data_IF_825309976953
#
_entry.id   IF_825309976953
#
_cell.length_a   1.000
_cell.length_b   1.000
_cell.length_c   1.000
_cell.angle_alpha   90.00
_cell.angle_beta   90.00
_cell.angle_gamma   90.00
#
_symmetry.space_group_name_H-M   'P 1'
#
loop_
_entity.id
_entity.type
_entity.pdbx_description
1 polymer ?
#
# COMPACT_ATOMS: atom_id res chain seq x y z
N UNK A 1 31.41 -35.65 30.00
CA UNK A 1 31.48 -34.02 29.48
C UNK A 1 30.63 -34.00 27.96
N UNK A 2 30.05 -32.92 28.24
CA UNK A 2 29.41 -32.09 27.10
C UNK A 2 27.93 -32.91 26.35
N UNK A 3 26.97 -32.34 26.68
CA UNK A 3 25.59 -32.38 25.27
C UNK A 3 25.38 -31.41 24.98
N UNK A 4 25.83 -31.27 23.81
CA UNK A 4 25.39 -30.50 22.70
C UNK A 4 24.16 -30.98 21.67
N UNK A 5 22.65 -30.64 22.44
CA UNK A 5 21.78 -30.30 21.51
C UNK A 5 21.78 -29.01 20.58
N UNK A 6 22.24 -28.72 19.69
CA UNK A 6 21.91 -27.59 18.87
C UNK A 6 20.95 -27.51 18.21
N UNK A 7 19.75 -27.06 18.94
CA UNK A 7 18.45 -26.35 19.14
C UNK A 7 18.32 -25.14 18.05
N UNK A 8 17.69 -25.23 16.39
CA UNK A 8 17.09 -23.39 16.12
C UNK A 8 17.66 -23.59 14.72
N UNK A 9 16.65 -24.10 13.93
CA UNK A 9 16.23 -23.24 12.75
C UNK A 9 14.67 -22.89 12.02
N UNK A 10 14.08 -22.53 13.35
CA UNK A 10 12.40 -21.74 12.62
C UNK A 10 12.77 -20.95 12.91
N UNK A 11 12.88 -19.55 11.73
CA UNK A 11 12.74 -18.66 11.44
C UNK A 11 11.56 -18.47 10.10
N UNK A 12 10.47 -18.91 10.31
CA UNK A 12 9.15 -18.29 9.47
C UNK A 12 9.10 -17.38 10.18
N UNK A 13 8.72 -16.27 9.67
CA UNK A 13 8.29 -15.08 10.46
C UNK A 13 7.33 -14.89 10.97
N UNK A 14 6.16 -15.20 11.65
CA UNK A 14 4.98 -15.50 11.75
C UNK A 14 4.57 -14.03 12.33
N UNK A 15 3.62 -13.00 11.50
CA UNK A 15 3.61 -11.45 11.45
C UNK A 15 2.89 -11.89 13.11
N UNK A 16 3.11 -11.11 14.04
CA UNK A 16 2.65 -10.80 15.54
C UNK A 16 0.95 -10.33 15.12
N UNK A 17 0.31 -11.06 16.23
CA UNK A 17 -1.08 -10.67 16.27
C UNK A 17 -1.27 -9.18 15.89
N UNK A 18 -0.97 -8.31 16.83
CA UNK A 18 -0.36 -7.08 16.98
C UNK A 18 -0.47 -6.51 15.74
N UNK A 19 0.89 -6.69 15.25
CA UNK A 19 0.85 -6.04 13.42
C UNK A 19 -0.08 -6.28 12.27
N UNK A 20 -0.81 -7.42 12.87
CA UNK A 20 -1.96 -8.19 12.08
C UNK A 20 -3.34 -6.85 12.18
N UNK A 21 -3.38 -6.64 13.47
CA UNK A 21 -4.19 -5.86 13.78
C UNK A 21 -4.20 -4.68 13.48
N UNK A 22 -3.16 -3.75 13.51
CA UNK A 22 -2.54 -2.93 13.07
C UNK A 22 -3.05 -2.13 11.89
N UNK A 23 -2.51 -3.37 10.94
CA UNK A 23 -2.79 -3.50 9.10
C UNK A 23 -4.38 -3.89 9.18
N UNK A 24 -4.62 -4.32 9.76
CA UNK A 24 -6.51 -4.44 9.71
C UNK A 24 -6.86 -3.18 10.21
N UNK A 25 -6.36 -2.03 10.90
CA UNK A 25 -7.42 -1.29 11.05
C UNK A 25 -6.81 0.03 10.38
N UNK A 26 -5.30 -0.15 10.09
CA UNK A 26 -4.61 0.76 8.77
C UNK A 26 -5.87 0.95 7.69
N UNK A 27 -6.35 -0.42 7.29
CA UNK A 27 -6.65 -0.82 5.95
C UNK A 27 -8.23 -0.40 6.41
N UNK A 28 -9.13 -0.29 7.19
CA UNK A 28 -10.32 0.28 7.61
C UNK A 28 -10.97 1.26 6.19
N UNK A 29 -10.27 1.70 5.54
CA UNK A 29 -10.68 2.63 4.61
C UNK A 29 -11.34 1.60 3.13
N UNK A 30 -11.90 0.95 3.69
CA UNK A 30 -12.11 -0.40 2.39
C UNK A 30 -12.06 0.45 0.85
N UNK A 31 -11.81 0.57 -0.04
CA UNK A 31 -11.65 0.76 -1.75
C UNK A 31 -10.97 2.22 -1.44
N UNK A 32 -10.23 2.81 -0.69
CA UNK A 32 -8.93 3.55 -0.63
C UNK A 32 -8.34 3.38 -2.08
N UNK A 33 -7.52 4.21 -2.70
CA UNK A 33 -6.69 4.39 -3.65
C UNK A 33 -5.75 5.63 -3.77
N UNK A 34 -4.62 5.40 -3.36
CA UNK A 34 -3.09 6.38 -3.22
C UNK A 34 -2.76 6.22 -4.50
N UNK A 35 -2.64 7.64 -5.04
CA UNK A 35 -2.01 8.41 -5.99
C UNK A 35 0.00 8.84 -5.31
N UNK A 36 0.69 7.94 -5.42
CA UNK A 36 2.16 8.62 -5.09
C UNK A 36 3.10 8.81 -5.64
N UNK A 37 3.91 9.90 -5.53
CA UNK A 37 4.88 10.05 -6.73
C UNK A 37 6.14 8.92 -5.78
N UNK A 38 6.90 8.34 -6.87
CA UNK A 38 8.35 7.97 -6.42
C UNK A 38 9.24 8.60 -7.67
N UNK A 39 10.53 8.28 -7.16
CA UNK A 39 11.68 8.98 -7.94
C UNK A 39 11.90 9.64 -9.47
N UNK A 40 11.31 8.27 -10.17
CA UNK A 40 11.16 8.79 -11.38
C UNK A 40 9.50 8.34 -12.02
N UNK A 41 8.45 8.11 -11.18
CA UNK A 41 7.21 7.51 -11.61
C UNK A 41 6.13 7.83 -10.69
N UNK A 42 5.00 7.52 -11.30
CA UNK A 42 3.83 7.92 -10.10
C UNK A 42 3.19 6.40 -10.11
N UNK A 43 2.63 6.25 -8.35
CA UNK A 43 1.94 5.03 -8.46
C UNK A 43 0.79 5.11 -8.24
N UNK A 44 -0.31 4.06 -8.60
CA UNK A 44 -1.24 3.50 -7.92
C UNK A 44 -1.18 2.68 -7.23
N UNK A 45 -1.66 2.54 -5.88
CA UNK A 45 -1.28 1.98 -4.44
C UNK A 45 -2.88 1.47 -4.08
N UNK A 46 -3.42 0.14 -3.88
CA UNK A 46 -4.48 -0.09 -3.17
C UNK A 46 -4.48 -0.10 -1.74
N UNK A 47 -5.71 0.88 -0.92
CA UNK A 47 -5.20 1.17 0.72
C UNK A 47 -4.79 -0.70 1.29
N UNK A 48 -3.84 -0.84 2.16
CA UNK A 48 -3.16 -1.79 2.81
C UNK A 48 -2.63 -2.81 2.27
N UNK A 49 -2.46 -2.48 1.21
CA UNK A 49 -1.62 -2.89 -0.56
C UNK A 49 -0.27 -3.38 0.23
N UNK A 50 0.52 -3.99 0.01
CA UNK A 50 2.24 -4.21 0.10
C UNK A 50 2.66 -3.89 -1.27
N UNK A 51 2.02 -4.08 -2.23
CA UNK A 51 2.64 -3.72 -3.71
C UNK A 51 1.71 -2.50 -4.00
N UNK A 52 2.39 -1.79 -5.08
CA UNK A 52 2.14 -0.89 -5.84
C UNK A 52 0.97 -1.76 -7.22
N UNK A 53 -0.16 -1.14 -7.09
CA UNK A 53 -1.21 -1.54 -8.26
C UNK A 53 -0.42 -1.54 -9.74
N UNK A 54 -0.75 -0.60 -10.22
CA UNK A 54 0.32 -0.10 -10.81
C UNK A 54 1.51 1.35 -11.20
N UNK A 55 2.52 1.37 -11.91
CA UNK A 55 2.99 2.37 -12.03
C UNK A 55 3.30 2.77 -13.38
N UNK A 56 3.28 4.20 -13.48
CA UNK A 56 3.14 4.87 -14.40
C UNK A 56 4.60 5.80 -14.29
N UNK A 57 4.74 6.56 -16.01
CA UNK A 57 5.57 7.50 -16.15
C UNK A 57 5.25 8.80 -15.36
N UNK A 58 4.00 9.67 -15.55
CA UNK A 58 3.79 10.69 -15.30
C UNK A 58 2.62 10.89 -14.67
N UNK A 59 2.10 12.04 -13.86
CA UNK A 59 0.97 12.06 -12.97
C UNK A 59 -0.10 11.98 -13.58
N UNK A 60 0.08 12.47 -14.54
CA UNK A 60 -1.70 12.99 -15.57
C UNK A 60 -1.89 11.49 -16.00
N UNK A 61 -1.10 10.85 -15.97
CA UNK A 61 -1.42 8.96 -16.55
C UNK A 61 -2.01 8.42 -15.38
N UNK A 62 -0.95 8.67 -14.19
CA UNK A 62 -1.94 7.74 -12.80
C UNK A 62 -3.00 8.08 -12.15
N UNK A 63 -3.13 9.76 -12.77
CA UNK A 63 -4.68 10.56 -12.15
C UNK A 63 -6.05 9.55 -12.85
N UNK A 64 -5.75 9.67 -14.36
CA UNK A 64 -6.15 8.98 -15.37
C UNK A 64 -7.13 7.34 -14.77
N UNK A 65 -5.78 7.04 -14.81
CA UNK A 65 -5.74 5.26 -13.78
C UNK A 65 -6.28 5.51 -12.74
N UNK A 66 -6.62 6.15 -11.99
CA UNK A 66 -7.24 6.21 -10.37
C UNK A 66 -8.59 7.03 -10.64
N UNK A 67 -8.70 7.66 -11.27
CA UNK A 67 -10.31 8.09 -11.55
C UNK A 67 -11.14 7.18 -12.76
N UNK A 68 -10.72 6.23 -13.88
CA UNK A 68 -11.15 5.11 -14.36
C UNK A 68 -11.36 4.27 -13.26
N UNK A 69 -10.69 3.85 -12.27
CA UNK A 69 -10.92 2.71 -11.14
C UNK A 69 -11.96 3.47 -10.26
N UNK A 70 -12.17 4.63 -10.22
CA UNK A 70 -13.23 5.58 -9.21
C UNK A 70 -14.38 5.37 -10.18
N UNK A 71 -14.68 5.30 -11.41
CA UNK A 71 -15.70 5.68 -11.85
C UNK A 71 -16.41 3.83 -12.22
N UNK A 72 -15.71 2.58 -12.55
CA UNK A 72 -15.57 1.30 -12.44
C UNK A 72 -15.80 0.71 -10.64
N UNK A 73 -16.20 1.63 -9.64
CA UNK A 73 -16.75 1.17 -8.59
C UNK A 73 -15.13 -0.25 -7.81
N UNK A 74 -14.22 -0.07 -8.64
CA UNK A 74 -13.12 -0.69 -7.95
C UNK A 74 -12.31 0.26 -6.82
N UNK A 75 -12.54 1.47 -6.95
CA UNK A 75 -12.52 2.14 -5.93
C UNK A 75 -13.41 3.42 -5.31
N UNK A 76 -12.99 3.49 -4.06
CA UNK A 76 -14.31 4.49 -3.43
C UNK A 76 -13.78 5.92 -3.55
N UNK A 77 -12.60 6.17 -3.11
CA UNK A 77 -11.95 7.64 -2.97
C UNK A 77 -10.40 7.40 -3.37
N UNK A 78 -9.70 8.64 -4.00
CA UNK A 78 -8.34 8.77 -4.64
C UNK A 78 -7.63 9.72 -3.73
N UNK A 79 -6.77 9.39 -3.03
CA UNK A 79 -5.60 9.87 -2.16
C UNK A 79 -4.45 10.44 -3.27
N UNK A 80 -4.70 11.39 -3.14
CA UNK A 80 -3.18 12.18 -4.28
C UNK A 80 -2.17 12.70 -3.16
N UNK A 81 -0.95 12.32 -2.93
CA UNK A 81 0.31 12.56 -2.44
C UNK A 81 1.29 13.72 -3.17
N UNK A 82 1.37 14.51 -2.62
CA UNK A 82 2.60 15.48 -3.07
C UNK A 82 3.76 14.63 -2.66
N UNK A 83 5.14 15.27 -3.34
CA UNK A 83 6.50 15.03 -3.88
C UNK A 83 7.56 14.76 -2.21
N UNK A 84 6.39 15.13 -1.45
CA UNK A 84 7.30 14.72 0.11
C UNK A 84 6.36 13.87 0.90
N UNK A 85 4.94 12.96 0.15
CA UNK A 85 4.49 11.93 0.66
C UNK A 85 3.33 12.19 1.26
N UNK A 86 3.08 13.67 1.11
CA UNK A 86 1.85 14.59 2.46
C UNK A 86 0.27 14.59 1.34
N UNK A 87 -0.69 14.46 1.78
CA UNK A 87 -1.58 14.37 1.27
C UNK A 87 -2.24 15.49 0.63
N UNK A 88 -2.10 15.66 -0.79
CA UNK A 88 -2.16 17.32 -1.50
C UNK A 88 -3.86 17.30 -1.45
N UNK A 89 -4.36 16.15 -2.08
CA UNK A 89 -5.89 16.12 -1.91
C UNK A 89 -6.86 14.91 -2.03
N UNK A 90 -7.92 14.65 -2.04
CA UNK A 90 -8.50 13.93 -1.14
C UNK A 90 -9.82 13.88 -2.96
N UNK A 91 -10.42 13.00 -3.63
CA UNK A 91 -11.25 12.42 -4.33
C UNK A 91 -12.01 11.74 -4.16
N UNK A 92 -13.47 12.05 -4.40
CA UNK A 92 -14.53 10.82 -3.82
C UNK A 92 -15.62 10.46 -5.36
#
# INVERSE_FOLDING_TARGET
MSKKKSRVLTSGKVKSRITRRLNIAASTTEGQVHVIPRSSAWIIKKEGAERAYRVYDVKAKALAGARSMLSSGLASSIVIHDKYGRIDSIES
#
